data_IF_722033124361
#
_entry.id   IF_722033124361
#
_cell.length_a   1.000
_cell.length_b   1.000
_cell.length_c   1.000
_cell.angle_alpha   90.00
_cell.angle_beta   90.00
_cell.angle_gamma   90.00
#
_symmetry.space_group_name_H-M   'P 1'
#
loop_
_entity.id
_entity.type
_entity.pdbx_description
1 polymer ?
#
# COMPACT_ATOMS: atom_id res chain seq x y z
N UNK A 1 -8.92 -11.78 -8.12
CA UNK A 1 -9.32 -12.81 -7.82
C UNK A 1 -9.01 -13.46 -8.87
N UNK A 2 -8.75 -15.30 -8.72
CA UNK A 2 -8.40 -15.99 -9.48
C UNK A 2 -9.67 -16.83 -9.60
N UNK A 3 -10.25 -17.11 -10.64
CA UNK A 3 -11.39 -18.34 -11.04
C UNK A 3 -12.41 -18.41 -9.56
N UNK A 4 -12.99 -17.20 -9.82
CA UNK A 4 -13.82 -16.69 -8.53
C UNK A 4 -13.57 -16.46 -7.19
N UNK A 5 -12.16 -17.26 -6.79
CA UNK A 5 -11.52 -17.03 -5.26
C UNK A 5 -11.26 -15.46 -4.98
N UNK A 6 -11.42 -14.78 -3.99
CA UNK A 6 -10.87 -14.07 -3.41
C UNK A 6 -9.27 -14.30 -2.68
N UNK A 7 -8.46 -13.63 -3.81
CA UNK A 7 -6.86 -13.68 -3.13
C UNK A 7 -6.12 -13.28 -2.94
N UNK A 8 -6.62 -11.96 -2.12
CA UNK A 8 -5.92 -11.03 -2.11
C UNK A 8 -6.86 -9.95 -2.08
N UNK A 9 -6.66 -8.58 -1.02
CA UNK A 9 -7.11 -7.45 -1.09
C UNK A 9 -5.97 -6.48 -0.81
N UNK A 10 -6.06 -4.81 -0.32
CA UNK A 10 -5.79 -3.94 0.08
C UNK A 10 -6.34 -3.04 -0.13
N UNK A 11 -6.01 -1.68 0.88
CA UNK A 11 -6.51 -0.63 0.80
C UNK A 11 -5.34 0.59 0.61
N UNK A 12 -6.08 1.81 0.41
CA UNK A 12 -5.63 2.99 -0.10
C UNK A 12 -6.34 3.88 1.02
N UNK A 13 -6.11 4.51 2.02
CA UNK A 13 -6.95 5.27 2.87
C UNK A 13 -6.45 7.07 2.47
N UNK A 14 -6.99 7.87 1.87
CA UNK A 14 -6.55 9.08 2.37
C UNK A 14 -6.44 9.85 3.54
N UNK A 15 -5.19 10.47 3.86
CA UNK A 15 -5.46 11.04 5.40
C UNK A 15 -5.85 12.51 5.00
N UNK A 16 -4.83 13.03 3.99
CA UNK A 16 -5.01 14.54 3.85
C UNK A 16 -5.08 14.95 1.93
N UNK A 17 -5.33 15.72 2.00
CA UNK A 17 -5.01 16.33 0.52
C UNK A 17 -4.02 15.78 -0.27
N UNK A 18 -2.86 15.55 -0.03
CA UNK A 18 -1.56 14.95 -0.90
C UNK A 18 -0.93 13.97 0.14
N UNK A 19 -1.45 13.17 1.12
CA UNK A 19 -1.26 12.36 1.67
C UNK A 19 -2.03 11.09 1.80
N UNK A 20 -1.48 10.07 1.78
CA UNK A 20 -2.07 8.39 1.77
C UNK A 20 -1.61 7.81 2.46
N UNK A 21 -2.64 6.52 3.57
CA UNK A 21 -2.12 5.07 3.77
C UNK A 21 -2.30 4.33 3.14
N UNK A 22 -1.39 3.28 2.61
CA UNK A 22 -1.80 1.98 2.44
C UNK A 22 -1.72 0.82 3.43
N UNK A 23 -3.32 0.52 3.55
CA UNK A 23 -3.14 -0.41 4.57
C UNK A 23 -3.97 -2.05 4.02
N UNK A 24 -3.53 -3.07 5.08
CA UNK A 24 -4.61 -4.26 5.05
C UNK A 24 -4.36 -4.87 3.55
N UNK A 25 -2.96 -4.81 3.45
CA UNK A 25 -2.45 -5.70 2.45
C UNK A 25 -2.33 -6.68 2.76
N UNK A 26 -2.76 -8.15 1.51
CA UNK A 26 -2.69 -9.19 2.16
C UNK A 26 -3.12 -9.96 0.72
N UNK A 27 -2.52 -11.53 0.98
CA UNK A 27 -2.20 -11.86 -0.07
C UNK A 27 -2.87 -13.99 0.28
N UNK A 28 -3.68 -14.34 -0.52
CA UNK A 28 -3.82 -15.93 0.26
C UNK A 28 -2.16 -16.68 -0.02
N UNK A 29 -2.49 -17.96 1.04
CA UNK A 29 -1.28 -18.55 0.66
C UNK A 29 -1.04 -18.84 -0.12
N UNK A 30 -2.11 -19.72 -0.39
CA UNK A 30 -1.92 -20.84 -1.87
C UNK A 30 -0.97 -19.74 -3.21
N UNK A 31 -1.13 -18.56 -3.03
CA UNK A 31 -0.62 -18.26 -4.33
C UNK A 31 0.65 -16.44 -3.86
N UNK A 32 1.08 -16.90 -2.85
CA UNK A 32 2.46 -16.46 -2.01
C UNK A 32 3.49 -16.53 -3.23
N UNK A 33 4.09 -15.47 -3.64
CA UNK A 33 5.32 -15.55 -4.03
C UNK A 33 4.83 -15.21 -5.71
N UNK A 34 3.86 -15.56 -6.29
CA UNK A 34 2.67 -15.20 -7.55
C UNK A 34 2.94 -13.97 -8.08
N UNK A 35 3.80 -13.05 -7.73
CA UNK A 35 3.31 -11.30 -7.67
C UNK A 35 1.83 -10.95 -7.38
N UNK A 36 1.15 -11.77 -6.81
CA UNK A 36 -0.31 -11.04 -6.39
C UNK A 36 -0.02 -9.83 -5.42
N UNK A 37 0.91 -9.36 -4.82
CA UNK A 37 1.11 -8.47 -3.56
C UNK A 37 1.70 -7.40 -4.58
N UNK A 38 2.58 -7.65 -5.09
CA UNK A 38 2.76 -6.56 -6.36
C UNK A 38 1.42 -5.59 -6.75
N UNK A 39 0.85 -6.45 -8.03
CA UNK A 39 -0.71 -6.15 -8.40
C UNK A 39 -1.01 -5.34 -8.01
N UNK A 40 -1.26 -5.80 -6.25
CA UNK A 40 -2.41 -5.09 -5.73
C UNK A 40 -1.61 -3.81 -5.09
N UNK A 41 -0.03 -3.98 -4.33
CA UNK A 41 0.27 -2.50 -4.19
C UNK A 41 0.10 -1.67 -5.45
N UNK A 42 0.83 -2.04 -6.85
CA UNK A 42 0.70 -1.01 -7.86
C UNK A 42 -0.46 -0.44 -8.24
N UNK A 43 -1.73 -0.94 -8.18
CA UNK A 43 -3.21 -0.77 -8.54
C UNK A 43 -3.24 0.03 -7.35
N UNK A 44 -2.84 0.06 -6.12
CA UNK A 44 -3.13 1.37 -4.94
C UNK A 44 -2.49 2.54 -5.32
N UNK A 45 -1.29 2.30 -5.72
CA UNK A 45 0.27 3.35 -6.04
C UNK A 45 -1.03 4.23 -7.40
N UNK A 46 -1.62 3.79 -8.02
CA UNK A 46 -2.02 4.01 -9.65
C UNK A 46 -3.35 5.01 -8.93
N UNK A 47 -4.09 3.93 -7.87
CA UNK A 47 -5.20 4.85 -7.71
C UNK A 47 -4.57 6.71 -6.73
N UNK A 48 -3.98 6.15 -6.43
CA UNK A 48 -3.05 7.66 -5.17
C UNK A 48 -2.39 8.35 -5.92
N UNK A 49 -2.05 7.92 -7.35
CA UNK A 49 -1.84 8.99 -8.29
C UNK A 49 -2.92 9.35 -9.17
N UNK A 50 -3.84 8.98 -9.44
CA UNK A 50 -5.38 9.62 -9.75
C UNK A 50 -6.06 10.58 -8.66
N UNK A 51 -5.42 10.46 -7.80
CA UNK A 51 -6.22 11.15 -6.68
C UNK A 51 -5.22 12.37 -5.84
N UNK A 52 -3.99 12.24 -6.75
CA UNK A 52 -2.84 13.75 -6.86
C UNK A 52 -1.89 13.58 -5.45
N UNK A 53 -2.38 12.32 -4.72
CA UNK A 53 -1.54 12.19 -3.22
C UNK A 53 0.21 12.71 -3.94
N UNK A 54 0.58 13.18 -3.25
CA UNK A 54 2.18 13.40 -3.84
C UNK A 54 3.11 12.29 -2.38
N UNK A 55 2.60 11.77 -1.59
CA UNK A 55 2.82 11.08 -0.65
C UNK A 55 2.05 9.83 -0.16
N UNK A 56 2.77 8.67 -0.01
CA UNK A 56 2.44 7.22 0.35
C UNK A 56 3.75 6.79 1.52
N UNK A 57 2.52 6.43 2.67
CA UNK A 57 2.69 5.93 3.48
C UNK A 57 2.58 4.14 4.05
N UNK A 58 3.08 3.65 4.43
CA UNK A 58 3.00 1.95 5.11
C UNK A 58 3.93 1.76 6.37
N UNK A 59 2.50 1.07 7.13
CA UNK A 59 3.42 0.87 8.43
C UNK A 59 3.36 -0.72 8.32
N UNK A 60 4.50 -1.36 8.26
CA UNK A 60 4.84 -3.12 7.29
C UNK A 60 5.89 -3.40 8.28
N UNK A 61 6.01 -4.77 8.43
CA UNK A 61 7.35 -5.76 8.68
C UNK A 61 8.18 -6.12 7.22
N UNK A 62 7.39 -6.27 6.35
CA UNK A 62 7.73 -6.57 4.70
C UNK A 62 8.62 -5.65 4.08
N UNK A 63 9.04 -4.79 4.55
CA UNK A 63 9.98 -3.97 4.76
C UNK A 63 10.65 -3.90 2.73
N UNK A 64 11.18 -5.39 2.83
CA UNK A 64 11.95 -5.59 1.45
C UNK A 64 10.77 -5.74 -0.07
N UNK A 65 9.77 -6.44 0.77
CA UNK A 65 8.80 -6.00 -0.71
C UNK A 65 8.32 -4.75 -1.17
N UNK A 66 7.91 -3.81 0.18
CA UNK A 66 7.46 -2.33 0.13
C UNK A 66 8.66 -1.73 -1.04
N UNK A 67 9.85 -1.91 -0.36
CA UNK A 67 10.96 -1.24 -1.07
C UNK A 67 11.49 -1.33 -2.46
N UNK A 68 11.01 -2.65 -3.06
CA UNK A 68 10.92 -2.67 -4.40
C UNK A 68 9.77 -1.98 -5.12
N UNK A 69 8.61 -1.15 -4.70
CA UNK A 69 7.97 -0.27 -5.03
C UNK A 69 8.47 1.10 -5.04
N UNK A 70 9.85 1.02 -4.27
CA UNK A 70 10.09 2.56 -3.93
C UNK A 70 10.08 3.00 -2.85
N UNK A 71 9.07 2.11 -2.06
CA UNK A 71 9.23 3.17 -0.78
C UNK A 71 10.60 2.92 -0.08
N UNK A 72 10.88 3.82 1.74
CA UNK A 72 11.56 4.41 2.11
C UNK A 72 11.33 4.39 3.47
N UNK A 73 12.43 3.61 4.21
CA UNK A 73 12.41 3.49 5.46
C UNK A 73 11.91 5.10 5.99
N UNK A 74 11.62 5.75 7.07
CA UNK A 74 11.25 6.86 7.58
C UNK A 74 11.20 6.54 9.40
N UNK A 75 12.19 7.77 9.93
CA UNK A 75 12.14 8.20 11.12
C UNK A 75 11.01 8.32 11.73
N UNK A 76 10.02 8.61 12.86
CA UNK A 76 9.56 9.26 13.28
C UNK A 76 7.74 9.20 12.56
N UNK A 77 6.89 9.72 12.72
CA UNK A 77 5.59 9.80 12.25
C UNK A 77 5.15 10.43 10.75
N UNK A 78 4.70 9.85 10.01
CA UNK A 78 4.45 10.14 8.12
C UNK A 78 3.47 11.83 8.35
N UNK A 79 2.73 11.64 9.22
CA UNK A 79 1.90 12.45 10.18
C UNK A 79 2.21 13.90 11.20
N UNK A 80 2.14 14.64 10.48
CA UNK A 80 2.49 15.89 12.01
C UNK A 80 1.16 16.32 12.79
N UNK A 81 1.09 16.03 14.04
CA UNK A 81 0.03 16.77 15.27
C UNK A 81 -0.83 17.42 14.67
N UNK A 82 -0.86 18.12 13.37
CA UNK A 82 -2.22 19.26 13.08
C UNK A 82 -2.77 18.37 11.93
N UNK A 83 -2.84 17.11 12.01
CA UNK A 83 -3.49 16.29 11.10
C UNK A 83 -4.48 15.61 12.43
N UNK A 84 -4.87 15.99 13.64
CA UNK A 84 -5.75 15.02 14.35
C UNK A 84 -6.69 15.82 14.13
#
# INVERSE_FOLDING_TARGET
>A
ELAGELIGCGALHVLWSDLGEVRTVAVHPKVRGKGVGHAIVERLLEVAADLHLERIFVLTFEQEFFARHGFREIEGTPVTAEVY
#
